data_IF_029508270864
#
_entry.id   IF_029508270864
#
_cell.length_a   1.000
_cell.length_b   1.000
_cell.length_c   1.000
_cell.angle_alpha   90.00
_cell.angle_beta   90.00
_cell.angle_gamma   90.00
#
_symmetry.space_group_name_H-M   'P 1'
#
loop_
_entity.id
_entity.type
_entity.pdbx_description
1 polymer ?
#
# COMPACT_ATOMS: atom_id res chain seq x y z
N UNK A 1 7.55 -47.93 88.23
CA UNK A 1 7.80 -47.71 86.77
C UNK A 1 8.61 -46.53 86.84
N UNK A 2 9.97 -47.11 86.59
CA UNK A 2 11.39 -45.82 87.14
C UNK A 2 12.26 -46.05 85.48
N UNK A 3 11.69 -46.54 84.36
CA UNK A 3 12.60 -46.11 83.17
C UNK A 3 11.81 -45.85 82.21
N UNK A 4 10.54 -44.80 82.46
CA UNK A 4 9.86 -44.40 80.80
C UNK A 4 10.98 -43.06 80.04
N UNK A 5 11.43 -42.55 81.20
CA UNK A 5 11.85 -41.04 80.90
C UNK A 5 13.41 -41.98 79.69
N UNK A 6 14.14 -42.85 80.26
CA UNK A 6 14.48 -43.63 79.46
C UNK A 6 14.42 -43.90 77.69
N UNK A 7 13.22 -44.11 77.89
CA UNK A 7 12.49 -44.52 76.68
C UNK A 7 12.31 -42.97 76.05
N UNK A 8 11.57 -42.04 76.67
CA UNK A 8 11.48 -40.78 75.85
C UNK A 8 12.46 -40.20 75.22
N UNK A 9 13.50 -39.94 76.01
CA UNK A 9 14.85 -39.24 75.52
C UNK A 9 15.56 -40.21 74.46
N UNK A 10 15.44 -41.53 74.14
CA UNK A 10 15.80 -42.10 72.96
C UNK A 10 15.17 -41.75 71.97
N UNK A 11 13.70 -41.76 71.85
CA UNK A 11 12.70 -41.49 70.88
C UNK A 11 12.81 -40.10 70.92
N UNK A 12 12.89 -39.21 71.36
CA UNK A 12 13.39 -37.92 70.88
C UNK A 12 15.00 -37.50 70.52
N UNK A 13 15.47 -38.53 70.71
CA UNK A 13 17.14 -38.49 70.11
C UNK A 13 17.27 -38.92 68.65
N UNK A 14 16.38 -40.57 68.11
CA UNK A 14 16.33 -40.93 67.22
C UNK A 14 15.47 -39.63 66.36
N UNK A 15 14.27 -38.95 66.78
CA UNK A 15 13.85 -38.16 65.77
C UNK A 15 14.43 -36.78 65.33
N UNK A 16 15.55 -36.76 66.54
CA UNK A 16 16.85 -35.13 66.29
C UNK A 16 17.59 -36.51 65.38
N UNK A 17 18.07 -36.91 64.95
CA UNK A 17 18.65 -37.63 63.95
C UNK A 17 18.45 -38.34 62.84
N UNK A 18 16.94 -38.40 62.68
CA UNK A 18 16.34 -38.14 60.95
C UNK A 18 15.80 -37.13 60.53
N UNK A 19 16.12 -36.23 61.39
CA UNK A 19 15.89 -34.65 60.65
C UNK A 19 17.12 -34.52 60.13
N UNK A 20 18.22 -34.33 60.22
CA UNK A 20 19.19 -34.39 59.81
C UNK A 20 19.74 -34.98 58.38
N UNK A 21 19.45 -36.21 57.96
CA UNK A 21 19.43 -36.96 56.50
C UNK A 21 18.59 -36.33 55.66
N UNK A 22 18.57 -34.17 55.04
CA UNK A 22 18.49 -34.09 54.04
C UNK A 22 19.24 -34.16 52.68
N UNK A 23 18.66 -35.60 52.69
CA UNK A 23 19.02 -36.84 51.21
C UNK A 23 18.45 -36.27 50.40
N UNK A 24 17.84 -34.44 50.73
CA UNK A 24 17.71 -33.92 49.10
C UNK A 24 19.24 -33.39 48.81
N UNK A 25 20.08 -34.18 47.79
CA UNK A 25 20.62 -33.53 46.59
C UNK A 25 20.28 -31.97 46.93
N UNK A 26 20.55 -31.03 47.16
CA UNK A 26 20.19 -29.77 46.73
C UNK A 26 19.96 -29.81 45.19
N UNK A 27 18.60 -29.36 44.70
CA UNK A 27 18.23 -29.14 43.60
C UNK A 27 19.19 -28.22 43.29
N UNK A 28 20.14 -27.62 43.02
CA UNK A 28 21.37 -27.20 42.68
C UNK A 28 21.11 -27.44 40.79
N UNK A 29 20.23 -27.16 40.36
CA UNK A 29 20.35 -27.40 38.76
C UNK A 29 21.45 -26.80 38.69
N UNK A 30 22.73 -27.41 38.12
CA UNK A 30 23.84 -26.09 37.65
C UNK A 30 23.39 -25.88 36.44
N UNK A 31 22.28 -26.00 35.85
CA UNK A 31 21.73 -24.94 34.73
C UNK A 31 22.08 -23.72 35.09
N UNK A 32 23.12 -22.94 34.11
CA UNK A 32 23.14 -21.76 34.33
C UNK A 32 21.67 -20.90 33.20
N UNK A 33 20.63 -20.55 34.69
CA UNK A 33 19.57 -19.93 34.16
C UNK A 33 19.98 -18.41 33.34
N UNK A 34 20.19 -18.78 31.98
CA UNK A 34 20.21 -17.60 31.13
C UNK A 34 19.14 -16.66 30.83
N UNK A 35 19.42 -15.44 31.37
CA UNK A 35 17.92 -14.15 30.62
C UNK A 35 17.63 -14.91 29.63
N UNK A 36 16.71 -14.49 29.08
CA UNK A 36 15.73 -14.47 27.71
C UNK A 36 16.53 -13.40 27.03
N UNK A 37 17.10 -13.46 25.62
CA UNK A 37 17.37 -12.45 24.97
C UNK A 37 16.28 -11.72 23.99
N UNK A 38 16.37 -10.23 24.22
CA UNK A 38 15.19 -9.56 23.56
C UNK A 38 15.80 -9.47 22.09
N UNK A 39 14.64 -9.81 21.31
CA UNK A 39 15.55 -9.52 19.84
C UNK A 39 14.33 -8.66 19.05
N UNK A 40 14.41 -7.67 18.78
CA UNK A 40 13.04 -6.90 17.79
C UNK A 40 13.49 -7.17 16.27
N UNK A 41 12.37 -7.74 15.70
CA UNK A 41 12.26 -7.99 14.48
C UNK A 41 11.65 -6.63 13.65
N UNK A 42 12.20 -5.47 13.19
CA UNK A 42 10.77 -4.52 12.89
C UNK A 42 11.57 -4.64 11.29
N UNK A 43 10.32 -3.89 10.11
CA UNK A 43 11.42 -3.18 9.27
C UNK A 43 11.97 -1.69 9.70
N UNK A 44 13.48 -1.97 9.10
CA UNK A 44 14.65 -1.07 9.57
C UNK A 44 14.77 -0.23 8.27
N UNK A 45 14.04 -0.15 7.41
CA UNK A 45 14.32 0.81 6.30
C UNK A 45 13.16 2.54 6.66
N UNK A 46 13.31 3.41 5.71
CA UNK A 46 12.85 4.89 5.92
C UNK A 46 11.51 4.76 4.73
N UNK A 47 10.96 3.37 4.52
CA UNK A 47 9.91 3.59 3.72
C UNK A 47 8.71 3.36 4.21
N UNK A 48 8.14 4.17 4.98
CA UNK A 48 7.29 4.06 5.65
C UNK A 48 5.92 3.92 5.24
N UNK A 49 5.87 5.22 4.01
CA UNK A 49 4.40 5.20 3.00
C UNK A 49 4.91 5.46 1.64
N UNK A 50 5.55 4.65 0.88
CA UNK A 50 5.91 5.60 -0.29
C UNK A 50 4.45 5.42 -1.28
N UNK A 51 4.47 6.11 -2.64
CA UNK A 51 3.54 6.30 -3.24
C UNK A 51 4.18 5.35 -4.45
N UNK A 52 3.43 4.53 -5.21
CA UNK A 52 4.13 3.68 -6.16
C UNK A 52 3.07 3.59 -7.27
N UNK A 53 3.06 3.27 -8.22
CA UNK A 53 2.15 3.08 -9.68
C UNK A 53 2.13 1.52 -9.43
N UNK A 54 1.40 0.86 -10.24
CA UNK A 54 1.35 -0.70 -10.59
C UNK A 54 2.67 -0.71 -11.21
N UNK A 55 2.59 -2.03 -10.95
CA UNK A 55 4.01 -2.83 -12.12
C UNK A 55 5.49 -2.45 -11.33
N UNK A 56 5.00 -1.12 -10.62
CA UNK A 56 6.58 -0.63 -9.80
C UNK A 56 7.02 -1.16 -8.83
N UNK A 57 8.28 -2.21 -8.47
CA UNK A 57 8.50 -2.62 -7.45
C UNK A 57 8.92 -1.59 -5.91
N UNK A 58 8.35 -1.86 -4.66
CA UNK A 58 9.03 -1.09 -3.69
C UNK A 58 10.07 -2.17 -2.86
N UNK A 59 11.10 -1.66 -2.64
CA UNK A 59 11.78 -2.29 -1.70
C UNK A 59 11.69 -2.35 0.06
N UNK A 60 11.37 -3.64 0.97
CA UNK A 60 11.38 -2.77 1.93
C UNK A 60 12.41 -3.57 2.94
N UNK A 61 12.76 -3.68 4.34
CA UNK A 61 14.12 -4.43 4.84
C UNK A 61 13.85 -4.67 6.16
N UNK A 62 13.85 -5.60 6.22
CA UNK A 62 13.54 -6.40 7.34
C UNK A 62 14.37 -7.07 8.63
N UNK A 63 14.94 -6.45 10.03
CA UNK A 63 15.78 -6.36 10.56
C UNK A 63 15.74 -6.35 11.84
N UNK A 64 16.84 -7.07 12.10
CA UNK A 64 17.07 -7.38 14.17
C UNK A 64 18.09 -7.06 14.60
N UNK A 65 17.66 -5.97 15.97
CA UNK A 65 19.15 -5.37 16.84
C UNK A 65 20.19 -5.92 17.06
N UNK A 66 20.72 -7.65 16.38
CA UNK A 66 21.42 -8.47 16.74
C UNK A 66 20.99 -8.90 15.61
N UNK A 67 22.55 -10.08 14.74
CA UNK A 67 22.34 -11.57 13.87
C UNK A 67 22.12 -12.68 15.30
N UNK A 68 21.88 -13.43 14.95
CA UNK A 68 21.62 -15.20 15.41
C UNK A 68 22.35 -16.01 15.38
N UNK A 69 22.78 -16.92 16.16
CA UNK A 69 23.29 -18.01 15.70
C UNK A 69 22.20 -18.95 15.27
N UNK A 70 21.37 -19.05 14.10
CA UNK A 70 19.92 -19.98 14.09
C UNK A 70 19.71 -18.84 12.54
N UNK A 71 18.04 -19.52 12.50
CA UNK A 71 17.15 -19.24 11.44
C UNK A 71 16.10 -18.85 11.76
N UNK A 72 15.91 -16.89 11.30
CA UNK A 72 14.63 -16.80 11.48
C UNK A 72 13.75 -16.61 10.06
N UNK A 73 12.06 -16.67 10.25
CA UNK A 73 11.42 -17.00 9.52
C UNK A 73 10.12 -15.79 9.89
N UNK A 74 9.77 -14.79 8.90
CA UNK A 74 8.82 -13.57 9.19
C UNK A 74 7.80 -13.83 8.22
N UNK A 75 6.68 -14.00 8.81
CA UNK A 75 5.87 -14.37 8.01
C UNK A 75 5.26 -12.88 7.92
N UNK A 76 4.90 -13.04 6.64
CA UNK A 76 4.01 -11.44 6.16
C UNK A 76 2.18 -11.51 6.28
N UNK A 77 1.75 -10.16 6.71
CA UNK A 77 0.33 -10.63 6.03
C UNK A 77 0.19 -9.24 4.88
N UNK A 78 -0.51 -8.91 3.88
CA UNK A 78 -0.50 -7.52 3.26
C UNK A 78 -2.13 -8.02 2.97
N UNK A 79 -2.71 -6.59 3.05
CA UNK A 79 -3.84 -6.37 3.51
C UNK A 79 -4.36 -4.63 2.54
N UNK A 80 -5.05 -5.09 1.83
CA UNK A 80 -5.85 -3.49 0.72
C UNK A 80 -6.82 -2.64 1.53
N UNK A 81 -6.83 -1.57 1.15
CA UNK A 81 -8.46 -0.78 1.59
C UNK A 81 -9.42 -1.15 0.76
N UNK A 82 -9.92 -1.54 -0.39
CA UNK A 82 -10.50 -2.37 -1.29
C UNK A 82 -11.18 -3.75 -0.30
N UNK A 83 -10.35 -4.30 -0.30
CA UNK A 83 -10.42 -5.81 0.31
C UNK A 83 -9.88 -7.03 -0.66
N UNK A 84 -9.06 -6.70 -1.93
CA UNK A 84 -8.32 -7.43 -2.40
C UNK A 84 -6.92 -7.14 -2.45
N UNK A 85 -6.54 -7.85 -2.93
CA UNK A 85 -4.58 -7.37 -2.91
C UNK A 85 -4.03 -8.02 -4.24
N UNK A 86 -3.92 -7.06 -5.18
CA UNK A 86 -3.46 -7.53 -6.41
C UNK A 86 -1.77 -6.96 -5.85
N UNK A 87 -1.02 -7.94 -5.53
CA UNK A 87 0.48 -7.92 -5.53
C UNK A 87 1.33 -9.32 -5.38
N UNK A 88 2.07 -9.07 -6.15
CA UNK A 88 3.47 -10.53 -6.09
C UNK A 88 4.48 -9.86 -4.97
N UNK A 89 4.37 -10.74 -3.75
CA UNK A 89 5.02 -10.26 -2.33
C UNK A 89 5.36 -11.87 -2.08
N UNK A 90 6.73 -11.62 -1.15
CA UNK A 90 6.80 -13.12 -0.26
C UNK A 90 5.73 -13.12 0.93
N UNK A 91 5.41 -14.21 0.82
CA UNK A 91 4.70 -14.39 2.48
C UNK A 91 5.26 -14.41 3.79
N UNK A 92 6.38 -15.00 3.01
CA UNK A 92 7.39 -15.20 4.15
C UNK A 92 9.18 -14.81 4.23
N UNK A 93 9.65 -13.62 5.03
CA UNK A 93 11.02 -13.60 4.65
C UNK A 93 11.93 -13.98 6.05
N UNK A 94 13.00 -14.54 5.40
CA UNK A 94 13.98 -15.79 6.23
C UNK A 94 15.26 -14.86 5.90
N UNK A 95 15.75 -14.67 7.40
CA UNK A 95 17.03 -14.56 8.07
C UNK A 95 17.52 -15.51 8.30
N UNK A 96 18.79 -16.12 7.34
CA UNK A 96 19.60 -16.96 7.51
C UNK A 96 20.57 -16.55 8.71
N UNK A 97 21.56 -17.69 9.23
CA UNK A 97 22.27 -18.07 9.95
C UNK A 97 23.19 -16.56 10.02
N UNK A 98 23.51 -16.19 11.11
CA UNK A 98 24.51 -15.06 11.16
C UNK A 98 23.95 -13.53 10.61
N UNK A 99 22.59 -13.99 9.78
CA UNK A 99 22.01 -12.62 9.60
C UNK A 99 20.96 -11.58 10.02
N UNK A 100 21.75 -10.15 10.44
CA UNK A 100 20.34 -9.27 10.78
C UNK A 100 19.70 -8.56 10.39
N UNK A 101 19.57 -9.09 8.95
CA UNK A 101 18.51 -8.03 8.14
C UNK A 101 18.80 -8.89 6.91
N UNK A 102 17.53 -8.30 6.42
CA UNK A 102 17.73 -8.63 4.74
C UNK A 102 16.22 -7.98 3.56
N UNK A 103 16.75 -7.83 2.49
CA UNK A 103 14.98 -6.97 1.89
C UNK A 103 14.50 -8.44 0.92
N UNK A 104 13.36 -7.38 0.84
CA UNK A 104 12.52 -8.09 -0.31
C UNK A 104 11.85 -7.12 -0.68
N UNK A 105 10.91 -7.50 -1.85
CA UNK A 105 10.18 -6.65 -2.61
C UNK A 105 8.41 -6.48 -2.44
N UNK A 106 7.89 -5.75 -2.76
CA UNK A 106 6.42 -5.96 -3.33
C UNK A 106 6.13 -5.07 -4.53
N UNK A 107 5.42 -5.85 -5.19
CA UNK A 107 4.94 -5.08 -6.40
C UNK A 107 3.68 -4.82 -6.84
N UNK A 108 2.83 -3.90 -6.88
CA UNK A 108 1.62 -3.74 -7.20
C UNK A 108 1.54 -4.28 -8.74
N UNK A 109 0.36 -5.09 -8.90
CA UNK A 109 0.24 -5.65 -10.32
C UNK A 109 -1.55 -4.92 -10.51
N UNK A 110 -1.16 -4.46 -11.85
CA UNK A 110 -2.46 -3.95 -12.72
C UNK A 110 -3.61 -5.15 -12.74
N UNK A 111 -4.97 -4.84 -12.18
CA UNK A 111 -5.95 -5.80 -11.97
C UNK A 111 -6.98 -5.17 -13.07
N UNK A 112 -6.92 -3.86 -13.64
CA UNK A 112 -7.80 -3.30 -14.98
C UNK A 112 -8.89 -2.19 -13.92
N UNK A 113 -8.80 -1.68 -13.31
CA UNK A 113 -9.45 -0.94 -12.45
C UNK A 113 -9.19 0.02 -12.03
N UNK A 114 -9.64 1.10 -12.41
CA UNK A 114 -9.14 2.45 -12.33
C UNK A 114 -9.33 3.07 -11.02
N UNK A 115 -7.99 2.54 -9.85
CA UNK A 115 -8.87 3.12 -8.58
C UNK A 115 -7.31 3.49 -8.00
N UNK A 116 -7.26 4.19 -6.35
CA UNK A 116 -6.36 4.12 -5.64
C UNK A 116 -6.56 3.55 -4.26
N UNK A 117 -5.50 3.00 -4.02
CA UNK A 117 -5.56 1.84 -3.00
C UNK A 117 -4.31 2.32 -1.82
N UNK A 118 -4.30 1.56 -0.81
CA UNK A 118 -3.32 1.34 -0.06
C UNK A 118 -3.32 -0.15 0.87
N UNK A 119 -2.07 -0.33 0.21
CA UNK A 119 -1.97 -1.53 0.73
C UNK A 119 -0.82 -1.41 2.01
N UNK A 120 -1.70 -2.63 3.11
CA UNK A 120 -1.21 -2.51 4.55
C UNK A 120 -0.21 -3.65 4.63
N UNK A 121 1.28 -3.70 4.88
CA UNK A 121 2.04 -4.74 5.34
C UNK A 121 2.41 -5.11 6.37
N UNK A 122 2.44 -6.05 7.11
CA UNK A 122 2.64 -6.41 8.48
C UNK A 122 3.00 -7.08 8.58
N UNK A 123 3.91 -7.75 9.88
CA UNK A 123 4.29 -8.68 10.50
C UNK A 123 3.43 -9.27 11.71
N UNK A 124 2.90 -10.73 10.72
CA UNK A 124 2.05 -11.64 11.46
C UNK A 124 2.48 -12.61 12.43
N UNK A 125 3.77 -12.84 12.03
CA UNK A 125 4.09 -14.35 13.22
C UNK A 125 5.76 -13.82 12.59
N UNK A 126 6.59 -14.35 13.66
CA UNK A 126 7.95 -14.77 13.86
C UNK A 126 8.31 -16.52 14.12
N UNK A 127 8.97 -17.16 13.46
CA UNK A 127 9.64 -18.29 14.01
C UNK A 127 11.22 -18.04 14.03
N UNK A 128 11.40 -19.26 14.56
CA UNK A 128 13.22 -18.70 14.94
C UNK A 128 13.22 -20.62 15.57
N UNK A 129 14.56 -20.54 14.94
CA UNK A 129 15.21 -22.05 14.30
C UNK A 129 16.85 -21.65 15.00
N UNK A 130 17.20 -22.23 16.29
CA UNK A 130 19.00 -21.90 16.68
C UNK A 130 19.48 -23.53 16.13
N UNK A 131 20.74 -22.93 15.55
CA UNK A 131 21.22 -23.89 14.82
C UNK A 131 22.02 -24.93 15.75
N UNK A 132 22.38 -24.55 17.13
CA UNK A 132 22.77 -25.63 18.39
C UNK A 132 21.26 -26.74 18.47
N UNK A 133 20.32 -25.68 18.34
CA UNK A 133 18.54 -26.82 18.16
C UNK A 133 17.92 -26.37 19.92
N UNK A 134 19.04 -25.60 20.73
CA UNK A 134 18.35 -25.17 21.45
C UNK A 134 17.33 -24.47 21.57
N UNK A 135 15.91 -24.32 22.86
CA UNK A 135 14.67 -23.70 22.96
C UNK A 135 14.89 -22.02 23.89
N UNK A 136 16.01 -21.59 23.50
CA UNK A 136 16.22 -20.58 24.38
C UNK A 136 15.51 -19.70 23.92
N UNK A 137 14.87 -19.09 24.85
CA UNK A 137 13.37 -17.63 25.23
C UNK A 137 14.10 -16.69 24.16
N UNK A 138 13.12 -16.44 22.76
CA UNK A 138 13.19 -14.99 21.73
C UNK A 138 12.35 -14.77 22.45
N UNK A 139 12.23 -13.57 22.90
CA UNK A 139 11.12 -12.22 23.24
C UNK A 139 10.93 -11.27 21.93
N UNK A 140 9.73 -11.64 21.40
CA UNK A 140 9.88 -10.30 20.45
C UNK A 140 8.61 -9.32 20.75
N UNK A 141 9.03 -7.98 20.88
CA UNK A 141 8.01 -6.82 20.74
C UNK A 141 7.08 -6.51 19.52
N UNK A 142 5.55 -5.88 19.43
CA UNK A 142 4.49 -6.66 18.50
C UNK A 142 4.63 -5.12 17.41
N UNK A 143 4.03 -6.07 16.13
CA UNK A 143 3.70 -5.25 15.38
C UNK A 143 4.59 -3.65 14.47
N UNK A 144 5.45 -4.26 13.50
CA UNK A 144 5.90 -3.13 12.47
C UNK A 144 4.96 -3.38 11.35
N UNK A 145 4.43 -2.34 10.86
CA UNK A 145 3.75 -2.14 9.83
C UNK A 145 4.27 -1.27 9.24
N UNK A 146 3.97 -1.42 7.72
CA UNK A 146 4.33 -0.72 6.19
C UNK A 146 2.72 -0.49 5.35
N UNK A 147 2.35 0.78 4.80
CA UNK A 147 1.80 1.65 3.75
C UNK A 147 2.04 1.56 3.02
N UNK A 148 1.80 1.42 1.73
CA UNK A 148 2.18 1.74 0.27
C UNK A 148 0.71 2.13 -0.33
N UNK A 149 0.69 3.15 -0.98
CA UNK A 149 -0.26 4.19 -1.31
C UNK A 149 0.24 3.05 -3.42
N UNK A 150 -0.86 2.67 -3.68
CA UNK A 150 -0.79 2.51 -5.06
C UNK A 150 -1.82 3.40 -5.98
N UNK A 151 -0.96 3.49 -7.25
CA UNK A 151 -2.07 4.38 -8.11
C UNK A 151 -2.30 3.75 -9.38
N UNK A 152 -2.98 2.93 -10.04
CA UNK A 152 -3.30 3.00 -11.10
C UNK A 152 -2.49 3.12 -12.19
N UNK A 153 -2.18 2.43 -12.77
CA UNK A 153 -1.60 2.24 -14.06
C UNK A 153 -2.78 2.79 -15.39
N UNK A 154 -3.27 3.60 -16.02
CA UNK A 154 -4.21 4.17 -16.85
C UNK A 154 -4.80 2.95 -17.89
N UNK A 155 -5.64 2.50 -18.25
CA UNK A 155 -6.40 1.19 -19.03
C UNK A 155 -6.02 2.23 -20.37
N UNK A 156 -5.29 1.49 -21.33
CA UNK A 156 -5.55 2.60 -22.61
C UNK A 156 -7.18 2.27 -23.09
N UNK A 157 -7.17 2.78 -24.04
CA UNK A 157 -8.71 3.02 -24.85
C UNK A 157 -7.86 2.29 -25.72
N UNK A 158 -8.22 1.12 -26.72
CA UNK A 158 -7.75 0.41 -27.81
C UNK A 158 -9.12 0.79 -28.41
N UNK A 159 -9.10 1.87 -29.83
CA UNK A 159 -10.57 1.63 -30.54
C UNK A 159 -10.21 1.48 -32.84
N UNK A 160 -11.00 1.90 -33.19
CA UNK A 160 -10.89 2.06 -34.33
C UNK A 160 -10.56 3.56 -35.02
N UNK A 161 -10.10 4.05 -36.17
CA UNK A 161 -10.20 5.24 -36.39
C UNK A 161 -11.77 6.10 -36.35
N UNK A 162 -11.65 6.67 -35.50
CA UNK A 162 -13.25 7.72 -35.65
C UNK A 162 -12.46 8.91 -35.23
N UNK A 163 -13.98 9.96 -34.58
CA UNK A 163 -13.52 11.16 -33.87
C UNK A 163 -13.64 10.66 -32.54
N UNK A 164 -13.20 11.54 -31.33
CA UNK A 164 -12.93 11.11 -30.23
C UNK A 164 -13.84 12.62 -29.84
N UNK A 165 -14.81 12.41 -28.35
CA UNK A 165 -15.84 13.05 -28.09
C UNK A 165 -15.81 12.82 -26.75
N UNK A 166 -15.66 14.31 -25.83
CA UNK A 166 -15.96 14.76 -24.79
C UNK A 166 -17.16 15.53 -24.33
N UNK A 167 -17.84 14.69 -23.72
CA UNK A 167 -19.25 14.88 -23.32
C UNK A 167 -19.16 15.77 -21.79
N UNK A 168 -19.01 16.71 -21.73
CA UNK A 168 -18.41 17.51 -20.60
C UNK A 168 -19.93 17.71 -19.36
N UNK A 169 -19.94 17.63 -18.38
CA UNK A 169 -21.35 18.00 -18.00
C UNK A 169 -21.30 18.02 -16.26
N UNK A 170 -21.92 19.00 -15.50
CA UNK A 170 -21.78 19.55 -14.63
C UNK A 170 -23.46 19.92 -13.60
N UNK A 171 -22.74 19.87 -12.78
CA UNK A 171 -24.07 20.12 -11.40
C UNK A 171 -24.05 21.92 -11.25
N UNK A 172 -25.39 22.40 -10.62
CA UNK A 172 -25.62 23.50 -10.49
C UNK A 172 -25.92 24.44 -11.61
N UNK A 173 -25.90 25.72 -11.22
CA UNK A 173 -26.50 26.82 -12.41
C UNK A 173 -24.78 27.81 -13.27
N UNK A 174 -23.69 27.19 -12.74
CA UNK A 174 -22.42 27.77 -12.89
C UNK A 174 -22.32 27.78 -14.88
N UNK A 175 -21.72 28.74 -15.26
CA UNK A 175 -21.39 28.95 -16.63
C UNK A 175 -19.62 27.89 -16.62
N UNK A 176 -19.13 27.01 -17.17
CA UNK A 176 -18.39 26.56 -17.13
C UNK A 176 -18.03 26.08 -18.78
N UNK A 177 -17.33 26.70 -19.60
CA UNK A 177 -16.37 26.48 -20.86
C UNK A 177 -15.19 25.40 -20.78
N UNK A 178 -15.62 24.74 -21.66
CA UNK A 178 -14.66 23.47 -21.87
C UNK A 178 -13.57 23.68 -23.62
N UNK A 179 -12.20 23.42 -23.54
CA UNK A 179 -11.48 23.18 -24.43
C UNK A 179 -10.90 21.71 -24.96
N UNK A 180 -10.42 21.37 -25.84
CA UNK A 180 -9.40 20.83 -26.89
C UNK A 180 -8.24 21.24 -26.66
N UNK A 181 -6.83 21.03 -26.56
CA UNK A 181 -5.55 21.52 -26.73
C UNK A 181 -4.64 20.86 -27.17
N UNK A 182 -3.84 20.85 -27.57
CA UNK A 182 -2.29 20.07 -27.79
C UNK A 182 -1.52 20.57 -26.45
N UNK A 183 -0.65 19.36 -26.02
CA UNK A 183 0.46 19.98 -24.73
C UNK A 183 1.93 19.69 -24.67
N UNK A 184 2.14 20.64 -24.73
CA UNK A 184 1.94 22.13 -24.12
C UNK A 184 1.62 22.40 -24.97
N UNK A 185 0.40 23.47 -24.58
CA UNK A 185 -0.84 24.38 -25.52
C UNK A 185 -0.39 24.95 -26.29
N UNK A 186 -0.28 24.92 -27.60
CA UNK A 186 0.25 26.01 -28.61
C UNK A 186 -1.31 26.30 -29.52
N UNK A 187 -2.03 25.14 -29.83
CA UNK A 187 -3.14 25.42 -30.68
C UNK A 187 -4.44 24.53 -30.12
N UNK A 188 -5.44 25.59 -30.54
CA UNK A 188 -7.31 25.07 -29.80
C UNK A 188 -7.90 24.46 -31.00
N UNK A 189 -8.15 23.14 -31.06
CA UNK A 189 -8.55 22.07 -31.68
C UNK A 189 -10.33 22.05 -31.59
N UNK A 190 -10.79 22.31 -30.85
CA UNK A 190 -12.37 22.62 -30.21
C UNK A 190 -12.83 23.53 -29.07
N UNK A 191 -13.91 23.96 -29.09
CA UNK A 191 -14.07 24.53 -27.76
C UNK A 191 -15.58 24.99 -27.16
N UNK A 192 -16.15 24.18 -26.36
CA UNK A 192 -17.65 24.77 -26.08
C UNK A 192 -17.65 25.52 -25.19
N UNK A 193 -18.68 26.89 -25.66
CA UNK A 193 -18.94 27.93 -25.09
C UNK A 193 -20.77 27.90 -24.62
N UNK A 194 -21.31 26.95 -24.34
CA UNK A 194 -22.79 26.52 -23.87
C UNK A 194 -22.72 27.21 -22.48
N UNK A 195 -24.09 28.45 -22.04
CA UNK A 195 -24.32 28.24 -20.54
C UNK A 195 -25.12 27.57 -20.27
N UNK A 196 -24.85 26.61 -20.44
CA UNK A 196 -26.64 25.15 -20.10
C UNK A 196 -25.12 24.25 -19.62
N UNK A 197 -25.83 23.70 -18.44
CA UNK A 197 -24.95 22.17 -18.36
C UNK A 197 -24.72 21.34 -18.99
N UNK A 198 -24.00 21.28 -19.87
CA UNK A 198 -23.61 19.79 -20.57
C UNK A 198 -22.83 20.58 -21.89
N UNK A 199 -21.70 20.74 -22.54
CA UNK A 199 -20.82 20.80 -23.71
C UNK A 199 -20.33 19.77 -24.41
N UNK A 200 -20.27 19.52 -25.51
CA UNK A 200 -19.38 18.38 -25.95
C UNK A 200 -18.46 19.03 -27.22
N UNK A 201 -16.97 18.93 -26.90
CA UNK A 201 -16.26 19.16 -27.64
C UNK A 201 -15.05 17.70 -28.66
N UNK A 202 -14.76 18.12 -29.74
CA UNK A 202 -14.45 16.55 -30.23
C UNK A 202 -12.82 17.34 -31.10
N UNK A 203 -12.26 15.97 -30.72
CA UNK A 203 -10.99 15.95 -31.29
C UNK A 203 -11.07 15.14 -32.82
N UNK A 204 -10.68 15.70 -33.72
CA UNK A 204 -11.09 15.36 -34.88
C UNK A 204 -10.05 14.00 -35.54
N UNK A 205 -10.71 12.92 -35.84
CA UNK A 205 -10.23 11.53 -36.67
C UNK A 205 -9.20 11.64 -37.26
N UNK A 206 -8.62 13.45 -37.94
CA UNK A 206 -7.70 13.29 -38.81
C UNK A 206 -6.35 14.27 -38.10
N UNK A 207 -6.48 14.19 -36.61
CA UNK A 207 -5.95 14.86 -36.26
C UNK A 207 -4.61 13.98 -35.77
N UNK A 208 -3.76 14.32 -36.19
CA UNK A 208 -2.18 13.31 -35.78
C UNK A 208 -2.47 12.89 -34.57
N UNK A 209 -1.37 11.65 -34.29
CA UNK A 209 -0.62 11.25 -33.27
C UNK A 209 0.18 11.99 -32.51
N UNK A 210 0.05 12.17 -31.16
CA UNK A 210 0.11 13.97 -30.03
C UNK A 210 -0.32 13.46 -28.81
N UNK A 211 0.04 14.24 -27.72
CA UNK A 211 -0.50 14.76 -26.63
C UNK A 211 -1.15 16.02 -26.72
N UNK A 212 -2.81 15.68 -26.02
CA UNK A 212 -3.51 16.69 -26.34
C UNK A 212 -4.32 16.51 -24.70
N UNK A 213 -5.01 18.11 -24.45
CA UNK A 213 -5.16 18.56 -23.15
C UNK A 213 -7.00 18.61 -23.30
N UNK A 214 -8.02 18.22 -22.70
CA UNK A 214 -9.20 18.43 -22.47
C UNK A 214 -9.15 19.49 -21.12
N UNK A 215 -9.47 20.89 -21.09
CA UNK A 215 -9.71 21.63 -20.59
C UNK A 215 -10.42 22.17 -19.91
N UNK A 216 -11.18 22.77 -19.24
CA UNK A 216 -12.43 23.36 -18.01
C UNK A 216 -11.84 24.93 -17.61
N UNK A 217 -12.68 25.86 -18.31
CA UNK A 217 -12.76 27.45 -18.27
C UNK A 217 -13.75 27.84 -17.80
N UNK A 218 -13.99 28.41 -15.82
CA UNK A 218 -15.43 28.92 -15.29
C UNK A 218 -15.33 30.42 -15.90
N UNK A 219 -16.33 30.59 -16.90
CA UNK A 219 -16.78 32.14 -17.01
C UNK A 219 -17.46 32.95 -15.48
N UNK A 220 -18.90 31.95 -15.65
CA UNK A 220 -19.79 32.30 -14.03
C UNK A 220 -19.95 31.11 -13.31
N UNK A 221 -19.17 31.65 -12.02
CA UNK A 221 -19.12 31.03 -10.77
C UNK A 221 -20.39 31.00 -10.22
N UNK A 222 -21.58 30.45 -9.88
CA UNK A 222 -22.58 30.60 -8.78
C UNK A 222 -21.98 29.58 -7.36
N UNK A 223 -21.15 28.55 -7.88
CA UNK A 223 -20.92 27.59 -6.16
C UNK A 223 -19.28 27.54 -6.18
N UNK A 224 -19.26 27.61 -4.77
CA UNK A 224 -17.60 26.96 -4.71
C UNK A 224 -16.79 26.00 -4.86
N UNK A 225 -18.03 25.05 -5.11
CA UNK A 225 -17.84 23.70 -5.33
C UNK A 225 -18.52 23.07 -6.35
N UNK A 226 -18.23 22.15 -7.43
CA UNK A 226 -18.45 22.38 -8.49
C UNK A 226 -18.43 20.07 -9.08
N UNK A 227 -19.33 19.52 -8.73
CA UNK A 227 -19.41 18.14 -9.46
C UNK A 227 -19.43 18.08 -10.63
N UNK A 228 -18.86 17.68 -11.28
CA UNK A 228 -18.47 17.41 -13.02
C UNK A 228 -18.26 16.14 -13.36
N UNK A 229 -18.85 15.21 -14.61
CA UNK A 229 -18.53 14.41 -15.07
C UNK A 229 -18.02 14.34 -16.99
N UNK A 230 -17.43 13.52 -17.15
CA UNK A 230 -17.15 14.07 -18.64
C UNK A 230 -17.15 12.57 -18.99
N UNK A 231 -17.93 11.66 -20.07
CA UNK A 231 -18.16 10.90 -20.71
C UNK A 231 -17.02 11.21 -22.25
N UNK A 232 -16.34 9.81 -22.28
CA UNK A 232 -14.75 9.85 -23.55
C UNK A 232 -15.55 9.22 -24.39
N UNK A 233 -16.04 9.62 -25.79
CA UNK A 233 -16.95 8.78 -26.35
C UNK A 233 -15.77 8.72 -27.73
N UNK A 234 -15.02 7.27 -27.47
CA UNK A 234 -14.61 6.59 -28.77
C UNK A 234 -15.53 6.02 -29.84
N UNK A 235 -14.96 5.43 -30.58
CA UNK A 235 -16.23 4.63 -31.83
C UNK A 235 -16.19 3.45 -31.10
N UNK A 236 -15.57 3.03 -29.93
CA UNK A 236 -16.17 1.36 -29.53
C UNK A 236 -16.35 1.57 -28.25
N UNK A 237 -15.99 2.43 -27.61
CA UNK A 237 -16.22 2.64 -25.95
C UNK A 237 -16.18 3.85 -25.24
N UNK A 238 -17.39 3.98 -24.59
CA UNK A 238 -17.48 5.20 -23.76
C UNK A 238 -16.63 5.23 -22.41
N UNK A 239 -16.00 5.86 -22.11
CA UNK A 239 -15.35 5.99 -20.75
C UNK A 239 -15.70 7.37 -19.97
N UNK A 240 -16.39 6.99 -18.32
CA UNK A 240 -16.77 7.92 -17.87
C UNK A 240 -15.62 8.40 -17.12
N UNK A 241 -15.65 9.76 -16.53
CA UNK A 241 -14.68 10.60 -15.92
C UNK A 241 -15.55 11.53 -15.21
N UNK A 242 -14.84 11.62 -13.90
CA UNK A 242 -15.76 12.54 -12.87
C UNK A 242 -14.80 12.97 -11.78
N UNK A 243 -15.21 14.68 -11.40
CA UNK A 243 -14.78 14.75 -10.54
C UNK A 243 -15.59 16.07 -9.40
N UNK A 244 -14.55 16.71 -8.78
CA UNK A 244 -15.03 17.71 -8.17
C UNK A 244 -14.46 19.58 -7.98
N UNK A 245 -14.60 20.13 -9.14
CA UNK A 245 -14.26 21.48 -8.77
C UNK A 245 -14.53 21.96 -7.53
N UNK A 246 -13.33 23.13 -6.85
CA UNK A 246 -13.46 23.83 -5.94
C UNK A 246 -12.33 24.82 -5.81
N UNK A 247 -13.14 26.19 -5.13
CA UNK A 247 -12.29 27.03 -5.23
C UNK A 247 -12.37 28.30 -6.87
N UNK A 248 -13.55 28.11 -7.29
CA UNK A 248 -13.73 28.17 -8.43
C UNK A 248 -13.54 30.02 -8.87
N UNK A 249 -13.06 30.54 -9.82
CA UNK A 249 -13.32 31.64 -9.60
C UNK A 249 -13.41 32.16 -11.20
N UNK A 250 -14.39 33.15 -11.33
CA UNK A 250 -15.31 33.21 -12.74
C UNK A 250 -13.83 34.46 -13.65
N UNK A 251 -14.79 34.53 -14.96
CA UNK A 251 -14.44 35.71 -16.07
C UNK A 251 -12.80 35.03 -16.78
N UNK A 252 -12.77 33.83 -16.92
CA UNK A 252 -11.92 33.03 -17.56
C UNK A 252 -10.69 32.93 -16.92
N UNK A 253 -10.61 33.57 -15.81
CA UNK A 253 -9.32 33.79 -14.82
C UNK A 253 -8.73 32.53 -14.34
N UNK A 254 -9.23 31.33 -14.48
CA UNK A 254 -8.59 29.91 -14.33
C UNK A 254 -9.24 28.85 -15.63
N UNK A 255 -7.99 28.17 -15.41
CA UNK A 255 -7.77 26.89 -16.39
C UNK A 255 -7.43 25.80 -15.95
N UNK A 256 -8.45 24.87 -16.05
CA UNK A 256 -7.70 23.66 -15.57
C UNK A 256 -7.60 21.98 -16.88
N UNK A 257 -6.23 21.38 -16.60
CA UNK A 257 -6.12 20.53 -17.29
C UNK A 257 -6.79 19.61 -16.77
N UNK A 258 -8.31 18.79 -17.08
CA UNK A 258 -8.29 17.81 -16.51
C UNK A 258 -8.30 16.36 -17.22
N UNK A 259 -8.32 16.14 -18.16
CA UNK A 259 -7.72 14.96 -19.06
C UNK A 259 -6.52 15.60 -19.85
N UNK A 260 -4.94 14.73 -19.66
CA UNK A 260 -4.22 14.46 -20.75
C UNK A 260 -4.78 13.16 -21.11
N UNK A 261 -4.59 13.39 -22.67
CA UNK A 261 -4.64 12.20 -23.57
C UNK A 261 -3.48 12.02 -24.88
N UNK A 262 -3.01 10.65 -24.20
CA UNK A 262 -1.95 10.73 -25.65
C UNK A 262 -2.93 9.78 -26.63
N UNK A 263 -2.88 10.12 -27.86
CA UNK A 263 -2.41 9.13 -29.04
C UNK A 263 -2.15 8.67 -29.98
N UNK A 264 -2.17 7.34 -30.17
CA UNK A 264 -1.44 6.65 -31.06
C UNK A 264 -2.14 5.91 -32.04
N UNK A 265 -1.86 5.80 -33.11
CA UNK A 265 -2.24 5.01 -34.07
C UNK A 265 -1.37 4.01 -34.64
N UNK A 266 -1.69 2.98 -35.08
CA UNK A 266 -1.05 1.44 -36.14
C UNK A 266 -2.32 0.84 -36.79
N UNK A 267 -1.61 0.88 -38.24
CA UNK A 267 -2.93 0.72 -39.19
C UNK A 267 -4.33 1.37 -39.11
N UNK A 268 -5.25 0.50 -38.30
CA UNK A 268 -6.29 0.69 -38.56
C UNK A 268 -6.71 1.01 -36.85
N UNK A 269 -5.90 0.71 -35.87
CA UNK A 269 -5.75 0.32 -34.51
C UNK A 269 -5.47 2.05 -34.19
N UNK A 270 -6.27 2.53 -33.38
CA UNK A 270 -6.18 3.90 -32.82
C UNK A 270 -6.20 3.43 -30.98
N UNK A 271 -5.04 3.83 -30.40
CA UNK A 271 -4.36 3.86 -28.75
C UNK A 271 -4.73 5.45 -28.31
N UNK A 272 -5.44 5.03 -27.40
CA UNK A 272 -5.51 6.11 -26.48
C UNK A 272 -4.88 6.58 -24.79
N UNK A 273 -4.47 6.67 -24.42
CA UNK A 273 -3.54 6.55 -22.93
C UNK A 273 -4.37 8.03 -22.26
N UNK A 274 -5.14 7.58 -21.26
CA UNK A 274 -6.38 9.01 -20.75
C UNK A 274 -5.71 8.94 -19.33
N UNK A 275 -5.40 10.42 -18.44
CA UNK A 275 -4.58 10.77 -17.54
C UNK A 275 -5.56 11.56 -17.21
N UNK A 276 -6.04 11.85 -15.77
CA UNK A 276 -6.98 12.63 -15.39
C UNK A 276 -6.59 13.02 -14.03
N UNK A 277 -6.16 14.12 -13.48
CA UNK A 277 -5.95 15.67 -12.71
C UNK A 277 -6.64 16.00 -12.09
#
# INVERSE_FOLDING_TARGET
>A
MKKIKYVLYVFVLSLLVVSCEDDTKSVTNPGTFTLPQEIKVTFTDTNINPQVTEGDSISFRLGMNRAINGRVVVSLNVTSSDGFVEANYPSTVTLEDGQSARYFSITPTDDGTVEAEVYTVSISSINVQFTDGSTRYFAYNENSTRTIRVRDIPSPIVTTVGDITFNFTWSGSSDLDCRILDFPPTTIFDTGYSTTPGESVTLASVTPDGDYVFTVRPWAVSDASITYGIDLVTPTETRPYAGTFMNLTGGWTMEFIVLQVNKTTSGTTVTYTVTQF
#
